data_IF_848463372592
#
_entry.id   IF_848463372592
#
_cell.length_a   1.000
_cell.length_b   1.000
_cell.length_c   1.000
_cell.angle_alpha   90.00
_cell.angle_beta   90.00
_cell.angle_gamma   90.00
#
_symmetry.space_group_name_H-M   'P 1'
#
loop_
_entity.id
_entity.type
_entity.pdbx_description
1 polymer ?
#
# COMPACT_ATOMS: atom_id res chain seq x y z
N UNK A 1 11.40 -31.56 -9.89
CA UNK A 1 10.51 -32.01 -8.42
C UNK A 1 11.89 -30.87 -7.25
N UNK A 2 12.93 -30.52 -7.64
CA UNK A 2 13.71 -29.47 -6.72
C UNK A 2 12.86 -28.04 -6.82
N UNK A 3 12.69 -27.08 -8.14
CA UNK A 3 12.07 -26.00 -8.54
C UNK A 3 10.57 -26.44 -8.00
N UNK A 4 10.36 -27.73 -7.54
CA UNK A 4 8.58 -27.16 -7.21
C UNK A 4 8.21 -27.05 -5.67
N UNK A 5 9.32 -27.64 -4.82
CA UNK A 5 9.90 -27.55 -3.58
C UNK A 5 9.87 -26.10 -3.26
N UNK A 6 11.00 -26.01 -3.56
CA UNK A 6 11.27 -24.05 -3.46
C UNK A 6 10.35 -23.15 -3.41
N UNK A 7 9.38 -23.86 -4.36
CA UNK A 7 8.22 -23.02 -4.72
C UNK A 7 6.81 -23.01 -3.94
N UNK A 8 6.73 -23.84 -3.33
CA UNK A 8 5.85 -24.35 -2.05
C UNK A 8 6.29 -23.74 -0.91
N UNK A 9 7.53 -23.61 -0.63
CA UNK A 9 8.20 -23.31 0.81
C UNK A 9 8.13 -21.80 0.47
N UNK A 10 8.09 -21.40 -0.88
CA UNK A 10 8.37 -19.20 -0.65
C UNK A 10 6.64 -19.00 -0.61
N UNK A 11 5.82 -20.03 -1.58
CA UNK A 11 4.42 -19.56 -1.04
C UNK A 11 4.14 -19.65 0.40
N UNK A 12 4.44 -20.72 0.94
CA UNK A 12 4.05 -20.63 2.45
C UNK A 12 4.50 -19.81 3.41
N UNK A 13 5.88 -19.34 3.62
CA UNK A 13 6.61 -18.50 3.85
C UNK A 13 5.55 -17.06 3.86
N UNK A 14 5.48 -16.58 2.62
CA UNK A 14 4.44 -15.26 2.23
C UNK A 14 2.95 -15.51 2.60
N UNK A 15 2.67 -16.65 2.78
CA UNK A 15 1.37 -16.87 2.89
C UNK A 15 1.16 -16.86 4.85
N UNK A 16 2.10 -17.17 5.35
CA UNK A 16 2.38 -17.36 6.56
C UNK A 16 2.65 -15.99 7.33
N UNK A 17 3.77 -15.18 6.62
CA UNK A 17 3.86 -13.38 6.92
C UNK A 17 2.28 -12.81 7.42
N UNK A 18 1.49 -13.14 6.30
CA UNK A 18 0.73 -12.43 5.72
C UNK A 18 -0.91 -12.71 6.36
N UNK A 19 -0.82 -14.11 7.24
CA UNK A 19 -1.54 -15.00 7.84
C UNK A 19 -1.35 -14.57 9.22
N UNK A 20 -0.43 -14.25 9.87
CA UNK A 20 0.13 -13.89 11.05
C UNK A 20 -0.35 -12.47 11.16
N UNK A 21 0.27 -11.42 10.39
CA UNK A 21 -0.08 -10.09 10.43
C UNK A 21 -2.12 -10.11 10.04
N UNK A 22 -2.53 -11.00 9.84
CA UNK A 22 -4.24 -10.60 9.83
C UNK A 22 -4.76 -11.17 10.88
N UNK A 23 -4.37 -12.56 11.60
CA UNK A 23 -4.48 -12.68 12.97
C UNK A 23 -4.33 -11.89 14.06
N UNK A 24 -3.03 -11.25 14.04
CA UNK A 24 -2.64 -10.34 15.27
C UNK A 24 -3.19 -8.82 15.09
N UNK A 25 -3.90 -8.23 13.76
CA UNK A 25 -4.22 -7.08 13.73
C UNK A 25 -5.41 -6.63 14.69
N UNK A 26 -6.12 -7.68 14.69
CA UNK A 26 -7.17 -7.57 15.32
C UNK A 26 -6.73 -7.23 17.10
N UNK A 27 -5.43 -7.90 17.92
CA UNK A 27 -5.22 -7.74 18.89
C UNK A 27 -4.65 -6.57 19.07
N UNK A 28 -4.27 -5.59 17.92
CA UNK A 28 -3.57 -3.89 17.91
C UNK A 28 -2.15 -4.52 18.20
N UNK A 29 -1.59 -5.77 18.21
CA UNK A 29 -0.20 -6.23 18.42
C UNK A 29 0.92 -5.87 16.89
N UNK A 30 1.62 -5.09 17.15
CA UNK A 30 3.03 -4.94 16.08
C UNK A 30 3.41 -5.69 15.60
N UNK A 31 4.15 -6.62 14.47
CA UNK A 31 4.70 -7.85 14.70
C UNK A 31 5.84 -7.22 13.62
N UNK A 32 7.32 -7.46 13.75
CA UNK A 32 8.40 -7.73 12.29
C UNK A 32 8.90 -8.79 12.34
N UNK A 33 8.50 -9.76 11.62
CA UNK A 33 9.32 -10.52 10.92
C UNK A 33 10.69 -10.00 10.68
N UNK A 34 11.68 -11.12 10.93
CA UNK A 34 13.23 -10.54 10.15
C UNK A 34 13.38 -12.24 10.40
N UNK A 35 14.30 -12.04 8.94
CA UNK A 35 15.07 -13.52 8.86
C UNK A 35 16.43 -14.00 9.37
N UNK A 36 16.49 -15.13 9.61
CA UNK A 36 17.62 -15.27 10.77
C UNK A 36 18.79 -15.02 10.27
N UNK A 37 18.94 -15.12 9.19
CA UNK A 37 20.06 -15.01 8.02
C UNK A 37 20.57 -13.47 7.71
N UNK A 38 19.36 -12.72 8.29
CA UNK A 38 19.72 -11.29 8.05
C UNK A 38 20.40 -10.43 9.79
N UNK A 39 20.51 -11.32 10.82
CA UNK A 39 20.42 -11.15 12.22
C UNK A 39 21.76 -11.96 12.53
N UNK A 40 21.75 -13.20 12.32
CA UNK A 40 22.58 -14.14 12.70
C UNK A 40 23.31 -15.13 11.87
N UNK A 41 23.53 -13.81 10.84
CA UNK A 41 24.30 -15.05 9.83
C UNK A 41 25.55 -15.41 9.54
N UNK A 42 26.28 -14.76 10.78
CA UNK A 42 27.85 -15.84 10.97
C UNK A 42 27.72 -17.27 11.43
N UNK A 43 26.89 -17.36 11.95
CA UNK A 43 26.60 -19.18 11.80
C UNK A 43 26.01 -20.26 11.09
N UNK A 44 25.41 -19.15 9.84
CA UNK A 44 24.61 -19.97 8.60
C UNK A 44 25.15 -19.55 6.68
N UNK A 45 26.40 -18.50 7.14
CA UNK A 45 27.12 -18.06 5.91
C UNK A 45 28.60 -18.54 5.96
N UNK A 46 29.10 -18.62 4.78
CA UNK A 46 30.76 -18.93 4.53
C UNK A 46 31.35 -17.62 4.76
N UNK A 47 32.72 -17.78 4.89
CA UNK A 47 33.49 -16.19 5.78
C UNK A 47 33.17 -15.27 4.47
N UNK A 48 33.40 -15.71 2.98
CA UNK A 48 33.28 -14.82 1.90
C UNK A 48 31.74 -14.10 1.41
N UNK A 49 30.28 -14.87 2.35
CA UNK A 49 28.96 -14.26 2.28
C UNK A 49 29.34 -13.62 3.46
N UNK A 50 29.64 -13.86 4.47
CA UNK A 50 30.00 -12.84 5.88
C UNK A 50 30.51 -11.42 5.46
N UNK A 51 31.51 -11.48 4.77
CA UNK A 51 32.14 -10.10 4.53
C UNK A 51 31.57 -9.52 3.02
N UNK A 52 30.95 -9.93 2.85
CA UNK A 52 29.19 -9.08 1.84
C UNK A 52 28.40 -8.81 2.74
N UNK A 53 27.68 -9.69 3.77
CA UNK A 53 26.42 -9.53 4.57
C UNK A 53 27.19 -8.09 5.45
N UNK A 54 28.35 -8.30 6.02
CA UNK A 54 28.69 -6.67 6.81
C UNK A 54 28.95 -5.57 6.24
N UNK A 55 28.87 -5.09 4.75
CA UNK A 55 28.65 -4.03 3.62
C UNK A 55 27.35 -3.47 4.19
N UNK A 56 26.12 -4.38 4.37
CA UNK A 56 25.22 -4.21 4.49
C UNK A 56 24.59 -3.48 6.03
N UNK A 57 25.53 -4.15 6.77
CA UNK A 57 24.81 -3.52 8.19
C UNK A 57 24.20 -2.62 8.73
N UNK A 58 25.10 -1.59 8.60
CA UNK A 58 24.72 -0.07 8.75
C UNK A 58 23.15 -0.26 8.00
N UNK A 59 22.94 -0.53 6.64
CA UNK A 59 21.80 -0.23 6.05
C UNK A 59 20.66 -1.34 6.85
N UNK A 60 20.88 -2.42 7.09
CA UNK A 60 19.95 -3.43 7.68
C UNK A 60 19.57 -2.30 9.23
N UNK A 61 20.80 -1.91 10.12
CA UNK A 61 20.24 -1.11 11.47
C UNK A 61 19.44 -0.32 10.83
N UNK A 62 19.89 0.51 9.60
CA UNK A 62 18.93 1.63 9.38
C UNK A 62 17.46 1.00 9.56
N UNK A 63 17.45 0.34 8.74
CA UNK A 63 15.68 -0.10 8.27
C UNK A 63 15.14 -1.01 9.21
N UNK A 64 15.40 -1.59 10.02
CA UNK A 64 15.02 -2.30 11.15
C UNK A 64 14.57 -1.01 12.58
N UNK A 65 15.50 -0.25 12.33
CA UNK A 65 15.13 0.61 13.67
C UNK A 65 14.14 1.78 13.31
N UNK A 66 14.10 2.09 11.57
CA UNK A 66 13.07 3.39 10.90
C UNK A 66 11.89 2.04 10.84
N UNK A 67 11.90 1.31 10.54
CA UNK A 67 10.84 0.21 10.96
C UNK A 67 10.00 0.12 11.71
N UNK A 68 10.82 -0.41 13.29
CA UNK A 68 10.29 -0.20 14.55
C UNK A 68 10.03 1.10 15.02
N UNK A 69 10.63 1.87 14.89
CA UNK A 69 10.28 3.67 15.00
C UNK A 69 9.13 3.69 14.71
N UNK A 70 8.75 3.61 13.34
CA UNK A 70 7.22 3.86 12.88
C UNK A 70 6.04 3.08 13.10
N UNK A 71 6.20 1.37 13.49
CA UNK A 71 5.34 0.74 14.32
C UNK A 71 5.00 1.24 15.18
N UNK A 72 5.88 1.46 16.18
CA UNK A 72 5.50 1.97 17.56
C UNK A 72 5.21 3.66 17.50
N UNK A 73 4.32 3.68 16.31
CA UNK A 73 3.64 5.34 16.43
C UNK A 73 4.77 6.76 16.09
N UNK A 74 6.03 6.28 16.12
CA UNK A 74 6.90 7.42 15.90
C UNK A 74 7.03 7.98 14.20
N UNK A 75 6.82 8.98 13.78
CA UNK A 75 7.01 9.84 12.42
C UNK A 75 8.90 10.16 12.36
N UNK A 76 9.60 8.77 11.65
CA UNK A 76 10.93 9.18 11.14
C UNK A 76 11.07 10.36 10.45
N UNK A 77 10.77 10.55 9.38
CA UNK A 77 10.03 12.05 8.18
C UNK A 77 8.97 12.33 8.14
N UNK A 78 8.47 13.30 7.23
CA UNK A 78 7.45 13.79 7.11
C UNK A 78 7.90 14.86 5.76
N UNK A 79 6.81 14.87 4.85
CA UNK A 79 6.70 15.11 3.30
C UNK A 79 6.93 16.85 4.46
N UNK A 80 8.32 17.63 3.52
CA UNK A 80 8.22 19.54 3.98
C UNK A 80 7.14 20.14 4.19
N UNK A 81 6.96 20.85 2.99
CA UNK A 81 6.09 21.62 2.69
C UNK A 81 4.98 21.33 1.95
N UNK A 82 4.19 20.70 2.62
CA UNK A 82 2.40 20.35 1.87
C UNK A 82 1.79 21.60 2.72
N UNK A 83 0.84 21.73 1.76
CA UNK A 83 0.17 22.87 2.07
C UNK A 83 -1.09 22.10 2.81
N UNK A 84 -1.44 22.87 3.99
CA UNK A 84 -2.70 22.55 4.63
C UNK A 84 -4.01 22.07 3.73
N UNK A 85 -4.41 21.19 4.53
CA UNK A 85 -6.15 20.97 3.70
C UNK A 85 -5.77 19.83 2.68
N UNK A 86 -4.39 19.70 1.97
CA UNK A 86 -4.12 18.45 0.93
C UNK A 86 -4.00 17.07 1.21
N UNK A 87 -4.93 16.47 0.99
CA UNK A 87 -5.01 15.19 1.03
C UNK A 87 -4.40 14.69 -0.49
N UNK A 88 -3.82 13.39 -0.32
CA UNK A 88 -3.05 12.44 -1.58
C UNK A 88 -3.56 11.19 -1.57
N UNK A 89 -4.64 10.77 -2.41
CA UNK A 89 -4.82 9.02 -2.36
C UNK A 89 -3.88 8.47 -3.56
N UNK A 90 -3.48 7.77 -3.16
CA UNK A 90 -2.74 6.66 -4.05
C UNK A 90 -3.80 5.10 -4.20
N UNK A 91 -4.21 5.27 -5.87
CA UNK A 91 -5.09 3.78 -5.71
C UNK A 91 -3.56 2.82 -6.54
N UNK A 92 -3.97 1.20 -5.73
CA UNK A 92 -3.16 0.58 -5.85
C UNK A 92 -3.89 -0.68 -6.10
N UNK A 93 -3.28 -1.42 -7.67
CA UNK A 93 -4.35 -2.76 -7.74
C UNK A 93 -3.01 -3.87 -8.12
N UNK A 94 -3.58 -4.89 -7.49
CA UNK A 94 -3.28 -6.14 -7.87
C UNK A 94 -4.21 -7.76 -8.03
N UNK A 95 -3.57 -7.67 -9.03
CA UNK A 95 -4.02 -8.95 -9.73
C UNK A 95 -4.33 -10.10 -9.65
N UNK A 96 -5.00 -11.30 -9.15
CA UNK A 96 -4.87 -12.71 -8.35
C UNK A 96 -3.98 -13.35 -9.78
N UNK A 97 -2.88 -13.71 -9.74
CA UNK A 97 -1.81 -14.35 -11.00
C UNK A 97 -2.09 -16.02 -11.04
N UNK A 98 -3.73 -16.71 -10.16
CA UNK A 98 -3.38 -18.16 -10.45
C UNK A 98 -4.81 -17.98 -12.05
N UNK A 99 -5.19 -16.79 -12.53
CA UNK A 99 -6.04 -16.92 -13.74
C UNK A 99 -5.74 -16.11 -14.78
N UNK A 100 -5.36 -16.26 -15.84
CA UNK A 100 -5.08 -14.96 -17.24
C UNK A 100 -6.62 -14.74 -17.56
N UNK A 101 -7.84 -15.50 -17.48
CA UNK A 101 -8.88 -15.26 -17.91
C UNK A 101 -9.58 -14.52 -16.79
N UNK A 102 -8.90 -14.35 -15.28
CA UNK A 102 -9.94 -13.55 -14.45
C UNK A 102 -9.83 -12.22 -14.16
N UNK A 103 -10.94 -11.50 -14.42
CA UNK A 103 -10.95 -9.88 -14.62
C UNK A 103 -10.50 -9.41 -13.02
N UNK A 104 -10.72 -10.51 -12.37
CA UNK A 104 -10.73 -9.54 -10.26
C UNK A 104 -9.09 -9.56 -10.26
N UNK A 105 -9.24 -8.33 -9.16
CA UNK A 105 -7.96 -7.52 -8.91
C UNK A 105 -8.75 -6.67 -7.32
N UNK A 106 -7.89 -6.96 -6.58
CA UNK A 106 -8.06 -5.79 -5.67
C UNK A 106 -7.44 -4.46 -5.63
N UNK A 107 -8.22 -3.64 -5.00
CA UNK A 107 -7.91 -2.57 -5.46
C UNK A 107 -7.39 -1.71 -3.29
N UNK A 108 -6.90 -0.98 -3.56
CA UNK A 108 -5.89 -0.54 -1.96
C UNK A 108 -5.71 1.04 -2.23
N UNK A 109 -5.98 1.72 -1.52
CA UNK A 109 -5.84 3.14 -1.27
C UNK A 109 -5.08 3.59 0.00
N UNK A 110 -3.99 4.67 -0.66
CA UNK A 110 -2.76 4.50 0.45
C UNK A 110 -3.58 6.24 0.63
N UNK A 111 -3.53 6.96 1.43
CA UNK A 111 -3.74 8.08 1.61
C UNK A 111 -2.80 9.28 2.69
N UNK A 112 -2.26 9.74 2.33
CA UNK A 112 -1.40 10.91 2.86
C UNK A 112 -1.85 11.92 3.36
N UNK A 113 -1.60 12.47 4.50
CA UNK A 113 -2.44 13.74 4.81
C UNK A 113 -1.06 14.77 4.82
N UNK A 114 -1.14 15.71 5.17
CA UNK A 114 -0.73 17.12 4.94
C UNK A 114 0.00 17.10 6.01
N UNK A 115 -0.58 16.76 7.59
CA UNK A 115 0.77 16.01 8.31
C UNK A 115 1.70 14.96 8.22
N UNK A 116 1.35 14.61 7.56
CA UNK A 116 2.39 14.10 6.65
C UNK A 116 2.49 12.46 7.41
N UNK A 117 1.17 12.21 7.95
CA UNK A 117 0.71 10.63 8.38
C UNK A 117 -0.20 9.90 7.28
N UNK A 118 0.47 8.63 7.12
CA UNK A 118 -0.46 7.95 6.11
C UNK A 118 -1.56 6.82 6.68
N UNK A 119 -2.48 6.72 5.67
CA UNK A 119 -3.65 5.87 6.03
C UNK A 119 -4.11 4.33 5.08
N UNK A 120 -3.85 3.47 5.06
CA UNK A 120 -4.27 2.64 4.42
C UNK A 120 -5.69 2.26 4.26
N UNK A 121 -6.21 2.44 3.36
CA UNK A 121 -7.66 1.87 2.95
C UNK A 121 -7.64 0.23 2.40
N UNK A 122 -8.30 -0.81 3.02
CA UNK A 122 -8.33 -2.01 2.50
C UNK A 122 -9.61 -1.45 1.04
N UNK A 123 -8.95 -1.70 0.35
CA UNK A 123 -10.40 -1.76 -1.31
C UNK A 123 -10.90 -3.14 -0.92
N UNK A 124 -12.28 -3.13 -1.48
CA UNK A 124 -12.81 -4.27 -2.47
C UNK A 124 -11.89 -5.05 -3.46
N UNK A 125 -12.65 -5.86 -3.63
CA UNK A 125 -11.89 -7.10 -5.07
C UNK A 125 -13.25 -7.07 -6.19
N UNK A 126 -12.92 -6.58 -6.92
CA UNK A 126 -13.86 -6.70 -8.21
C UNK A 126 -13.31 -6.61 -9.59
N UNK A 127 -14.26 -6.82 -10.34
CA UNK A 127 -13.71 -7.50 -11.86
C UNK A 127 -13.45 -6.23 -12.77
N UNK A 128 -12.03 -4.93 -12.30
CA UNK A 128 -11.73 -4.38 -12.96
C UNK A 128 -10.72 -4.52 -13.65
N UNK A 129 -9.99 -5.44 -13.70
CA UNK A 129 -8.85 -5.79 -14.76
C UNK A 129 -9.55 -6.15 -15.96
N UNK A 130 -9.14 -4.76 -17.13
CA UNK A 130 -9.32 -5.11 -18.33
C UNK A 130 -8.40 -5.68 -19.40
N UNK A 131 -8.44 -7.06 -19.92
CA UNK A 131 -7.58 -8.02 -20.21
C UNK A 131 -6.96 -7.72 -21.88
N UNK A 132 -7.86 -6.97 -22.49
CA UNK A 132 -7.69 -5.90 -23.58
C UNK A 132 -7.11 -5.12 -23.63
N UNK A 133 -7.14 -4.18 -23.25
CA UNK A 133 -6.46 -2.31 -22.85
C UNK A 133 -5.19 -3.32 -21.67
N UNK A 134 -4.95 -3.54 -20.38
CA UNK A 134 -4.27 -4.24 -20.06
C UNK A 134 -4.34 -3.17 -18.93
N UNK A 135 -5.47 -2.57 -18.45
CA UNK A 135 -5.70 -1.60 -17.30
C UNK A 135 -7.00 -1.60 -16.01
N UNK A 136 -6.91 -1.31 -15.26
CA UNK A 136 -7.35 -1.41 -14.26
C UNK A 136 -8.33 -0.19 -13.85
N UNK A 137 -9.39 -0.44 -13.66
CA UNK A 137 -10.50 0.52 -14.19
C UNK A 137 -11.47 0.23 -12.96
N UNK A 138 -11.99 0.95 -11.58
CA UNK A 138 -12.98 0.79 -10.84
C UNK A 138 -13.94 0.84 -11.06
N UNK A 139 -15.77 0.07 -10.90
CA UNK A 139 -17.06 1.11 -11.39
C UNK A 139 -16.96 2.28 -10.40
N UNK A 140 -17.63 3.14 -10.52
CA UNK A 140 -18.71 4.22 -10.32
C UNK A 140 -18.86 3.99 -9.15
N UNK A 141 -19.28 3.00 -8.41
CA UNK A 141 -19.52 2.39 -6.93
C UNK A 141 -18.41 2.34 -6.31
N UNK A 142 -17.60 1.54 -6.43
CA UNK A 142 -16.44 1.24 -5.73
C UNK A 142 -15.35 2.67 -5.89
N UNK A 143 -15.41 3.35 -6.75
CA UNK A 143 -14.66 4.86 -6.87
C UNK A 143 -15.17 6.02 -5.66
N UNK A 144 -16.46 5.74 -5.72
CA UNK A 144 -17.53 6.65 -4.49
C UNK A 144 -16.80 5.48 -3.30
N UNK A 145 -17.34 4.94 -2.80
CA UNK A 145 -16.83 4.17 -1.84
C UNK A 145 -15.04 4.07 -1.26
N UNK A 146 -14.40 4.03 -2.14
CA UNK A 146 -12.93 4.71 -1.32
C UNK A 146 -12.77 5.66 -1.34
N UNK A 147 -13.21 7.08 -2.38
CA UNK A 147 -13.39 8.18 -1.77
C UNK A 147 -13.82 8.56 -0.44
N UNK A 148 -15.33 8.30 -0.37
CA UNK A 148 -15.94 8.47 0.52
C UNK A 148 -14.89 7.91 2.18
N UNK A 149 -14.67 6.70 1.97
CA UNK A 149 -14.02 6.28 3.28
C UNK A 149 -12.63 6.83 3.53
N UNK A 150 -12.29 8.05 2.51
CA UNK A 150 -10.82 8.47 2.77
C UNK A 150 -11.48 10.11 3.45
N UNK A 151 -12.46 10.27 2.66
CA UNK A 151 -13.17 11.77 3.59
C UNK A 151 -13.63 11.40 5.00
N UNK A 152 -14.08 10.35 5.18
CA UNK A 152 -14.75 10.27 6.78
C UNK A 152 -13.17 10.01 7.74
N UNK A 153 -12.40 8.86 6.74
CA UNK A 153 -11.13 9.53 8.12
C UNK A 153 -10.11 10.58 7.73
N UNK A 154 -10.01 11.33 7.31
CA UNK A 154 -9.41 12.70 6.99
C UNK A 154 -10.70 13.49 8.05
N UNK A 155 -11.80 13.60 8.07
CA UNK A 155 -13.05 13.86 8.45
C UNK A 155 -12.91 13.36 10.22
N UNK A 156 -12.79 12.43 10.34
CA UNK A 156 -12.66 11.98 11.88
C UNK A 156 -11.19 12.29 12.79
N UNK A 157 -10.32 12.72 12.03
CA UNK A 157 -9.08 13.04 12.57
C UNK A 157 -8.99 14.56 12.54
N UNK A 158 -9.55 15.52 11.26
CA UNK A 158 -9.41 16.93 11.67
C UNK A 158 -10.66 17.71 11.98
N UNK A 159 -11.73 17.04 11.87
CA UNK A 159 -13.09 17.29 12.38
C UNK A 159 -13.66 18.36 11.15
N UNK A 160 -12.52 18.23 9.35
CA UNK A 160 -13.26 19.11 8.56
C UNK A 160 -12.84 18.46 7.55
N UNK A 161 -13.31 18.63 6.05
CA UNK A 161 -12.81 18.36 4.83
C UNK A 161 -11.50 18.40 4.45
N UNK A 162 -10.65 17.74 3.17
CA UNK A 162 -9.58 18.34 3.15
C UNK A 162 -10.26 19.30 2.01
N UNK A 163 -9.31 20.83 1.78
CA UNK A 163 -9.99 21.68 0.20
C UNK A 163 -9.53 20.95 -0.75
N UNK A 164 -8.12 19.61 -1.13
CA UNK A 164 -8.32 19.41 -2.43
C UNK A 164 -7.93 17.65 -2.07
N UNK A 165 -8.12 17.11 -2.78
CA UNK A 165 -7.69 15.63 -2.82
C UNK A 165 -7.05 15.82 -4.21
N UNK A 166 -5.66 15.08 -4.29
CA UNK A 166 -5.45 14.70 -5.66
C UNK A 166 -5.09 12.69 -5.34
N UNK A 167 -5.70 12.39 -6.50
CA UNK A 167 -5.75 11.38 -6.67
C UNK A 167 -4.61 10.54 -7.81
N UNK A 168 -3.90 9.71 -7.51
CA UNK A 168 -2.86 9.54 -7.69
C UNK A 168 -3.22 7.74 -8.38
N UNK A 169 -2.96 7.44 -9.91
CA UNK A 169 -3.31 6.34 -10.54
C UNK A 169 -2.21 5.99 -11.31
N UNK A 170 -1.70 4.76 -11.96
CA UNK A 170 -0.99 4.65 -13.53
C UNK A 170 -2.03 4.73 -14.46
N UNK A 171 -3.19 4.27 -14.64
CA UNK A 171 -3.61 5.08 -16.12
C UNK A 171 -4.69 6.01 -16.00
N UNK A 172 -5.30 6.38 -17.00
CA UNK A 172 -6.26 7.47 -16.80
C UNK A 172 -7.41 7.25 -16.36
N UNK A 173 -8.13 7.88 -15.59
CA UNK A 173 -9.41 7.50 -15.10
C UNK A 173 -10.97 7.92 -16.12
N UNK A 174 -11.17 6.95 -16.13
CA UNK A 174 -12.50 6.48 -16.89
C UNK A 174 -13.67 7.59 -16.46
N UNK A 175 -14.57 7.63 -17.49
CA UNK A 175 -16.14 8.46 -17.08
C UNK A 175 -16.52 7.76 -16.10
N UNK A 176 -16.83 6.21 -15.99
CA UNK A 176 -17.97 6.16 -14.30
C UNK A 176 -16.59 5.79 -13.29
N UNK A 177 -15.49 6.18 -13.36
CA UNK A 177 -14.48 6.24 -12.17
C UNK A 177 -14.68 7.86 -11.69
N UNK A 178 -14.47 8.69 -12.65
CA UNK A 178 -14.61 9.95 -12.25
C UNK A 178 -15.64 10.56 -11.91
N UNK A 179 -16.96 10.12 -12.47
CA UNK A 179 -18.09 10.43 -11.85
C UNK A 179 -18.43 9.76 -10.10
N UNK A 180 -17.86 8.87 -10.09
CA UNK A 180 -18.05 7.96 -8.89
C UNK A 180 -16.69 9.32 -7.74
N UNK A 181 -16.21 9.75 -7.91
CA UNK A 181 -15.09 10.64 -7.46
C UNK A 181 -16.06 12.15 -6.81
N UNK A 182 -16.45 12.61 -8.35
CA UNK A 182 -17.24 13.86 -8.02
C UNK A 182 -18.54 13.71 -6.99
N UNK A 183 -19.53 12.31 -7.01
CA UNK A 183 -20.38 11.60 -6.35
C UNK A 183 -20.05 12.03 -5.20
N UNK A 184 -18.74 11.65 -4.43
CA UNK A 184 -18.29 11.24 -3.55
C UNK A 184 -17.80 12.40 -2.37
N UNK A 185 -17.63 13.31 -3.27
CA UNK A 185 -17.03 14.70 -2.49
C UNK A 185 -18.23 15.58 -2.45
N UNK A 186 -18.92 15.43 -3.20
CA UNK A 186 -20.21 16.42 -3.28
C UNK A 186 -20.31 17.42 -3.06
N UNK A 187 -18.77 18.34 -3.84
CA UNK A 187 -18.75 19.72 -3.60
C UNK A 187 -17.87 20.16 -2.57
N UNK A 188 -17.64 19.31 -1.80
CA UNK A 188 -17.28 19.49 -0.41
C UNK A 188 -15.36 19.81 -0.51
N UNK A 189 -15.13 19.01 -1.32
CA UNK A 189 -13.21 19.32 -1.97
C UNK A 189 -13.23 19.17 -3.27
N UNK A 190 -12.34 19.91 -3.55
CA UNK A 190 -11.61 19.80 -5.03
C UNK A 190 -10.75 18.30 -5.43
N UNK A 191 -11.33 17.81 -6.25
CA UNK A 191 -10.70 16.77 -7.38
C UNK A 191 -9.49 17.10 -8.15
N UNK A 192 -8.43 16.44 -7.72
CA UNK A 192 -7.59 16.45 -8.88
C UNK A 192 -6.80 15.41 -9.66
N UNK A 193 -7.35 14.41 -9.93
CA UNK A 193 -6.20 13.18 -11.29
C UNK A 193 -5.21 13.47 -11.27
N UNK A 194 -4.41 12.11 -11.30
CA UNK A 194 -2.63 12.59 -11.51
C UNK A 194 -2.32 11.49 -11.86
N UNK A 195 -2.21 10.99 -12.75
CA UNK A 195 -1.46 10.39 -13.62
C UNK A 195 0.19 9.91 -13.47
N UNK A 196 0.81 8.85 -12.97
CA UNK A 196 1.84 8.93 -12.47
C UNK A 196 2.54 7.78 -13.96
N UNK A 197 3.44 8.08 -14.32
CA UNK A 197 4.09 7.29 -15.77
C UNK A 197 5.75 6.89 -15.53
N UNK A 198 5.71 5.80 -15.61
CA UNK A 198 7.21 5.30 -15.51
C UNK A 198 7.90 6.17 -17.11
N UNK A 199 8.97 6.81 -17.11
CA UNK A 199 9.77 7.11 -18.17
C UNK A 199 11.33 5.58 -18.39
#
# INVERSE_FOLDING_TARGET
EEKDTLREAYEFEVNFHNQLKAKILSAKIVTQIIRESKIAYENLLTDKQIEEEKKFDTAKAWNISNTLYYKLGGLPWKLGEIRDGVCYLGLVYKKTESDTKNKNACCAAQMFLDSGDGMVFRGNVGPWWNPTTGEFHLSQQDAFEVVSQSLEAYYSRFACYPNEIFIHAKTFFDDPEWAGFEEAVEGKSRIIGVRIREN
#
